data_IF_099786764556
#
_entry.id   IF_099786764556
#
_cell.length_a   1.000
_cell.length_b   1.000
_cell.length_c   1.000
_cell.angle_alpha   90.00
_cell.angle_beta   90.00
_cell.angle_gamma   90.00
#
_symmetry.space_group_name_H-M   'P 1'
#
loop_
_entity.id
_entity.type
_entity.pdbx_description
1 polymer ?
#
# COMPACT_ATOMS: atom_id res chain seq x y z
N UNK A 1 17.93 56.48 -29.86
CA UNK A 1 17.93 56.95 -28.73
C UNK A 1 15.80 56.86 -28.84
N UNK A 2 15.26 57.37 -29.06
CA UNK A 2 13.93 57.13 -29.11
C UNK A 2 13.05 55.73 -29.34
N UNK A 3 13.98 54.75 -29.67
CA UNK A 3 13.26 53.13 -29.47
C UNK A 3 13.80 52.75 -27.86
N UNK A 4 15.15 53.15 -27.77
CA UNK A 4 15.79 52.24 -26.26
C UNK A 4 14.35 53.10 -24.74
N UNK A 5 13.86 54.57 -24.86
CA UNK A 5 13.16 54.98 -23.90
C UNK A 5 11.59 54.20 -23.50
N UNK A 6 11.37 53.10 -24.96
CA UNK A 6 10.02 52.62 -25.51
C UNK A 6 10.19 50.98 -24.79
N UNK A 7 11.34 50.65 -24.88
CA UNK A 7 11.37 49.28 -24.11
C UNK A 7 11.54 49.45 -22.68
N UNK A 8 12.28 50.23 -22.37
CA UNK A 8 12.68 50.73 -20.58
C UNK A 8 11.20 51.07 -19.91
N UNK A 9 10.25 51.64 -20.58
CA UNK A 9 9.38 51.86 -20.15
C UNK A 9 7.98 50.59 -20.29
N UNK A 10 8.16 49.59 -21.17
CA UNK A 10 7.42 48.56 -21.20
C UNK A 10 7.98 47.80 -20.13
N UNK A 11 9.53 47.43 -19.47
CA UNK A 11 9.38 46.57 -18.34
C UNK A 11 9.28 46.78 -17.55
N UNK A 12 9.51 48.14 -17.06
CA UNK A 12 9.11 48.97 -15.90
C UNK A 12 7.32 48.84 -15.21
N UNK A 13 6.73 48.47 -16.46
CA UNK A 13 4.96 48.60 -16.27
C UNK A 13 4.83 46.84 -15.69
N UNK A 14 5.63 45.86 -16.54
CA UNK A 14 6.00 44.44 -15.99
C UNK A 14 6.46 44.17 -14.72
N UNK A 15 7.69 44.61 -14.59
CA UNK A 15 7.85 45.00 -13.08
C UNK A 15 7.69 45.00 -11.76
N UNK A 16 6.28 46.31 -12.07
CA UNK A 16 5.51 46.84 -11.17
C UNK A 16 4.03 45.76 -11.24
N UNK A 17 3.54 45.41 -12.30
CA UNK A 17 2.47 44.39 -12.81
C UNK A 17 2.70 43.29 -11.69
N UNK A 18 4.05 42.55 -11.78
CA UNK A 18 4.42 41.08 -11.28
C UNK A 18 4.23 41.28 -9.40
N UNK A 19 4.79 42.72 -9.10
CA UNK A 19 5.28 43.03 -7.46
C UNK A 19 3.93 42.97 -7.28
N UNK A 20 2.80 43.69 -8.02
CA UNK A 20 1.26 43.61 -7.18
C UNK A 20 0.69 42.41 -6.99
N UNK A 21 0.56 41.57 -7.81
CA UNK A 21 0.03 40.05 -7.71
C UNK A 21 0.85 39.30 -6.24
N UNK A 22 1.91 39.93 -5.99
CA UNK A 22 2.92 38.89 -5.03
C UNK A 22 2.43 39.53 -4.19
N UNK A 23 2.02 40.81 -3.86
CA UNK A 23 1.25 41.21 -2.41
C UNK A 23 -0.36 40.72 -2.29
N UNK A 24 -0.76 40.12 -3.03
CA UNK A 24 -1.82 39.57 -2.78
C UNK A 24 -2.90 38.66 -2.56
N UNK A 25 -2.14 37.96 -2.51
CA UNK A 25 -1.93 35.66 -2.37
C UNK A 25 -1.92 36.25 -0.53
N UNK A 26 -3.25 36.60 -0.15
CA UNK A 26 -4.09 36.22 1.18
C UNK A 26 -3.78 34.85 1.35
N UNK A 27 -2.73 34.45 2.73
CA UNK A 27 -2.73 33.07 2.92
C UNK A 27 -3.96 33.26 3.96
N UNK A 28 -4.55 32.34 3.44
CA UNK A 28 -6.30 31.64 3.65
C UNK A 28 -5.62 30.54 4.66
N UNK A 29 -5.34 30.98 6.12
CA UNK A 29 -4.95 29.75 6.84
C UNK A 29 -6.47 29.39 7.59
N UNK A 30 -6.78 28.02 7.34
CA UNK A 30 -7.64 27.08 7.51
C UNK A 30 -8.13 27.69 8.92
N UNK A 31 -9.34 28.26 9.32
CA UNK A 31 -9.29 28.62 10.71
C UNK A 31 -10.39 26.86 10.70
N UNK A 32 -10.57 26.65 11.90
CA UNK A 32 -10.91 25.65 12.87
C UNK A 32 -12.45 25.64 13.14
N UNK A 33 -13.45 24.83 12.68
CA UNK A 33 -14.40 24.44 12.77
C UNK A 33 -15.32 24.64 14.28
N UNK A 34 -15.92 25.14 14.56
CA UNK A 34 -16.99 25.06 15.64
C UNK A 34 -16.93 24.60 16.92
N UNK A 35 -16.64 24.83 17.80
CA UNK A 35 -17.15 25.09 19.22
C UNK A 35 -18.19 25.97 19.48
N UNK A 36 -19.64 25.03 19.97
CA UNK A 36 -20.78 25.31 19.73
C UNK A 36 -20.73 26.22 21.36
N UNK A 37 -20.97 27.66 21.62
CA UNK A 37 -20.98 28.05 22.65
C UNK A 37 -22.69 28.57 23.11
N UNK A 38 -23.13 27.84 24.64
CA UNK A 38 -24.22 28.96 24.87
C UNK A 38 -24.17 28.53 26.55
N UNK A 39 -24.75 29.33 27.70
CA UNK A 39 -24.30 30.36 27.81
C UNK A 39 -24.08 30.84 29.31
N UNK A 40 -23.46 31.82 29.96
CA UNK A 40 -22.91 32.60 31.26
C UNK A 40 -24.14 32.41 31.65
N UNK A 41 -24.40 31.73 33.11
CA UNK A 41 -25.09 32.31 34.48
C UNK A 41 -24.36 32.89 35.68
N UNK A 42 -23.96 34.08 36.13
CA UNK A 42 -24.22 34.58 37.05
C UNK A 42 -23.81 33.74 38.29
N UNK A 43 -23.19 34.39 39.12
CA UNK A 43 -22.72 34.36 40.45
C UNK A 43 -23.88 34.09 41.57
N UNK A 44 -24.07 33.35 42.41
CA UNK A 44 -24.45 33.11 43.32
C UNK A 44 -23.69 32.31 45.00
N UNK A 45 -23.56 32.85 45.77
CA UNK A 45 -22.75 32.48 47.39
C UNK A 45 -22.89 30.62 47.80
N UNK A 46 -21.47 30.91 48.17
CA UNK A 46 -21.71 29.68 49.00
C UNK A 46 -22.64 29.53 50.54
N UNK A 47 -23.00 28.11 50.87
CA UNK A 47 -23.05 27.89 51.93
C UNK A 47 -21.99 26.66 52.28
N UNK A 48 -21.18 26.38 53.19
CA UNK A 48 -20.08 25.31 53.95
C UNK A 48 -21.22 24.66 54.25
N UNK A 49 -20.95 23.07 54.29
CA UNK A 49 -21.39 22.38 54.88
C UNK A 49 -20.62 21.30 55.20
N UNK A 50 -20.82 20.67 56.84
CA UNK A 50 -19.82 20.06 57.89
C UNK A 50 -19.58 19.02 56.93
N UNK A 51 -18.77 18.10 57.47
CA UNK A 51 -18.08 16.62 57.18
C UNK A 51 -18.66 15.57 57.67
N UNK A 52 -19.05 14.70 56.73
CA UNK A 52 -19.86 13.47 56.73
C UNK A 52 -18.78 12.47 57.34
N UNK A 53 -19.16 11.48 58.39
CA UNK A 53 -18.38 10.65 58.93
C UNK A 53 -18.12 9.20 58.07
N UNK A 54 -16.97 8.26 57.79
CA UNK A 54 -16.24 7.81 57.03
C UNK A 54 -17.16 5.87 57.38
N UNK A 55 -17.68 5.92 56.51
CA UNK A 55 -18.31 4.03 56.70
C UNK A 55 -17.08 2.80 56.67
N UNK A 56 -17.66 1.97 57.62
CA UNK A 56 -16.64 0.72 58.05
C UNK A 56 -16.96 0.14 57.36
N UNK A 57 -15.56 -0.65 57.01
CA UNK A 57 -15.46 -2.00 55.52
C UNK A 57 -15.94 -3.18 56.99
N UNK A 58 -16.83 -3.83 56.80
CA UNK A 58 -17.17 -5.29 56.64
C UNK A 58 -16.86 -6.49 56.03
N UNK A 59 -16.46 -7.20 56.60
CA UNK A 59 -15.33 -8.39 55.93
C UNK A 59 -16.32 -9.15 55.04
N UNK A 60 -16.11 -9.48 53.74
CA UNK A 60 -16.80 -11.08 53.21
C UNK A 60 -15.65 -12.17 53.37
N UNK A 61 -16.48 -13.12 53.61
CA UNK A 61 -15.88 -14.88 53.73
C UNK A 61 -15.46 -14.95 52.26
N UNK A 62 -14.38 -16.37 52.73
CA UNK A 62 -13.63 -16.80 51.18
C UNK A 62 -14.62 -18.02 51.00
N UNK A 63 -14.57 -18.26 49.71
CA UNK A 63 -15.50 -19.44 49.46
C UNK A 63 -14.39 -20.14 49.14
N UNK A 64 -15.10 -21.43 49.58
CA UNK A 64 -14.40 -23.15 49.64
C UNK A 64 -13.86 -23.70 47.96
N UNK A 65 -12.78 -24.29 48.09
CA UNK A 65 -12.76 -25.07 46.56
C UNK A 65 -13.18 -26.36 46.52
N UNK A 66 -13.62 -26.80 45.49
CA UNK A 66 -14.33 -28.05 44.69
C UNK A 66 -13.05 -28.68 44.08
N UNK A 67 -13.14 -29.94 44.25
CA UNK A 67 -11.95 -30.69 43.50
C UNK A 67 -12.27 -30.91 42.12
N UNK A 68 -11.49 -30.87 41.36
CA UNK A 68 -11.59 -30.63 40.17
C UNK A 68 -10.78 -32.44 39.42
N UNK A 69 -11.98 -33.20 38.33
CA UNK A 69 -11.76 -34.66 37.89
C UNK A 69 -10.82 -34.39 36.94
N UNK A 70 -10.63 -35.78 37.18
CA UNK A 70 -9.26 -36.11 36.18
C UNK A 70 -9.63 -36.82 34.61
N UNK A 71 -8.81 -36.29 33.77
CA UNK A 71 -8.54 -35.95 32.32
C UNK A 71 -8.64 -37.37 31.72
N UNK A 72 -9.62 -38.03 30.99
CA UNK A 72 -9.44 -39.06 30.14
C UNK A 72 -8.85 -38.88 28.88
N UNK A 73 -7.80 -39.92 28.82
CA UNK A 73 -7.00 -39.90 27.07
C UNK A 73 -7.85 -39.49 26.23
N UNK A 74 -6.80 -39.24 25.10
CA UNK A 74 -7.57 -39.10 23.75
C UNK A 74 -6.93 -40.23 22.65
N UNK A 75 -7.75 -40.36 21.96
CA UNK A 75 -7.47 -41.28 20.94
C UNK A 75 -6.10 -41.05 20.10
N UNK A 76 -5.21 -41.68 19.54
CA UNK A 76 -4.09 -41.60 18.69
C UNK A 76 -4.89 -41.16 17.12
N UNK A 77 -4.46 -39.98 16.67
CA UNK A 77 -4.93 -40.01 15.12
C UNK A 77 -4.10 -40.92 14.05
N UNK A 78 -4.79 -41.80 13.38
CA UNK A 78 -4.17 -42.26 11.96
C UNK A 78 -3.80 -41.27 10.88
N UNK A 79 -2.58 -41.76 10.30
CA UNK A 79 -2.03 -41.17 9.42
C UNK A 79 -2.88 -40.99 8.11
N UNK A 80 -3.28 -39.55 7.54
CA UNK A 80 -4.11 -39.33 6.48
C UNK A 80 -3.35 -39.20 5.37
N UNK A 81 -3.79 -39.98 4.13
CA UNK A 81 -3.04 -40.10 2.89
C UNK A 81 -3.15 -38.98 2.21
N UNK A 82 -1.88 -38.30 1.57
CA UNK A 82 -2.35 -36.42 0.76
C UNK A 82 -3.35 -37.17 -0.38
N UNK A 83 -4.09 -36.15 -0.52
CA UNK A 83 -5.12 -36.16 -2.14
C UNK A 83 -4.11 -35.66 -3.27
N UNK A 84 -4.42 -37.41 -4.26
CA UNK A 84 -3.68 -37.01 -5.24
C UNK A 84 -3.96 -35.92 -5.96
N UNK A 85 -2.92 -35.30 -6.56
CA UNK A 85 -3.35 -33.85 -7.29
C UNK A 85 -4.10 -34.02 -8.58
N UNK A 86 -5.13 -33.22 -9.12
CA UNK A 86 -6.31 -33.37 -10.08
C UNK A 86 -5.10 -32.76 -11.39
N UNK A 87 -5.23 -33.78 -12.02
CA UNK A 87 -4.50 -33.81 -13.24
C UNK A 87 -5.02 -32.29 -14.30
N UNK A 88 -5.99 -31.71 -14.24
CA UNK A 88 -6.58 -30.38 -14.43
C UNK A 88 -5.90 -29.54 -14.07
N UNK A 89 -5.36 -28.94 -12.99
CA UNK A 89 -4.54 -28.08 -12.28
C UNK A 89 -3.46 -27.66 -13.21
N UNK A 90 -3.37 -26.08 -13.09
CA UNK A 90 -2.27 -25.87 -13.53
C UNK A 90 -0.56 -26.19 -12.49
N UNK A 91 0.32 -26.21 -13.37
CA UNK A 91 1.41 -26.59 -12.28
C UNK A 91 1.70 -25.61 -11.11
N UNK A 92 2.15 -26.08 -9.81
CA UNK A 92 2.56 -25.34 -8.78
C UNK A 92 4.09 -25.45 -8.38
N UNK A 93 5.00 -24.53 -8.37
CA UNK A 93 5.81 -24.64 -8.23
C UNK A 93 6.28 -24.22 -6.68
N UNK A 94 7.21 -24.46 -6.21
CA UNK A 94 7.99 -24.04 -4.61
C UNK A 94 8.92 -23.21 -5.19
N UNK A 95 8.61 -21.73 -4.62
CA UNK A 95 9.98 -20.67 -4.31
C UNK A 95 10.45 -21.07 -2.87
N UNK A 96 11.62 -21.60 -2.29
CA UNK A 96 12.14 -22.20 -1.21
C UNK A 96 12.89 -20.65 -0.68
N UNK A 97 12.47 -20.37 0.45
CA UNK A 97 13.55 -19.13 1.25
C UNK A 97 14.66 -19.36 0.92
N UNK A 98 15.05 -18.18 0.65
CA UNK A 98 16.40 -18.28 0.08
C UNK A 98 17.28 -17.98 1.80
N UNK A 99 18.59 -18.63 1.69
CA UNK A 99 19.51 -18.60 2.50
C UNK A 99 19.52 -17.13 2.33
N UNK A 100 19.98 -15.73 3.76
CA UNK A 100 20.30 -14.90 3.35
C UNK A 100 21.18 -14.43 2.68
N UNK A 101 21.23 -14.03 2.00
CA UNK A 101 22.71 -14.35 1.01
C UNK A 101 22.47 -12.44 0.34
N UNK A 102 24.23 -12.56 0.13
CA UNK A 102 24.33 -11.13 -0.17
C UNK A 102 23.53 -10.74 -1.60
N UNK A 103 23.03 -9.76 -1.20
CA UNK A 103 22.22 -8.53 -2.29
C UNK A 103 20.93 -9.03 -2.67
N UNK A 104 20.73 -10.12 -2.32
CA UNK A 104 19.50 -10.93 -2.30
C UNK A 104 18.38 -11.06 -1.43
N UNK A 105 18.60 -9.50 -0.30
CA UNK A 105 17.88 -9.45 0.48
C UNK A 105 18.03 -7.89 0.90
N UNK A 106 17.08 -6.80 1.28
CA UNK A 106 17.89 -5.87 2.61
C UNK A 106 16.96 -6.01 3.81
N UNK A 107 17.11 -5.55 4.90
CA UNK A 107 16.44 -5.25 6.39
C UNK A 107 16.38 -3.84 6.32
N UNK A 108 15.51 -3.07 6.66
CA UNK A 108 14.89 -1.88 6.89
C UNK A 108 15.87 -1.29 8.61
N UNK A 109 16.26 -0.54 8.17
CA UNK A 109 16.76 0.04 9.69
C UNK A 109 16.35 1.32 10.18
N UNK A 110 15.81 1.24 11.42
CA UNK A 110 15.69 2.63 12.01
C UNK A 110 14.49 2.98 11.38
N UNK A 111 13.45 2.13 10.82
CA UNK A 111 11.66 2.52 10.36
C UNK A 111 10.93 3.33 11.67
N UNK A 112 9.76 3.46 11.01
CA UNK A 112 8.72 4.23 12.18
C UNK A 112 8.40 2.71 12.80
N UNK A 113 8.08 2.71 14.01
CA UNK A 113 7.89 1.62 14.94
C UNK A 113 7.54 2.05 16.26
N UNK A 114 6.11 1.49 17.09
CA UNK A 114 5.94 1.48 17.84
C UNK A 114 6.71 1.54 19.32
N UNK A 115 7.55 2.32 19.59
CA UNK A 115 8.44 2.53 20.41
C UNK A 115 8.92 4.30 21.03
N UNK A 116 9.20 4.05 22.06
CA UNK A 116 9.57 5.72 22.32
C UNK A 116 10.94 6.37 21.71
N UNK A 117 11.67 5.44 20.50
CA UNK A 117 12.24 6.41 20.06
C UNK A 117 12.05 6.24 18.32
N UNK A 118 10.36 5.96 18.22
CA UNK A 118 10.67 6.17 16.64
C UNK A 118 10.84 7.06 15.71
N UNK A 119 10.98 7.39 14.36
CA UNK A 119 11.58 8.54 13.84
C UNK A 119 10.33 9.39 13.47
N UNK A 120 9.18 8.46 13.41
CA UNK A 120 8.01 9.65 12.95
C UNK A 120 7.29 9.56 14.49
N UNK A 121 6.71 10.91 15.12
CA UNK A 121 5.68 10.27 16.46
C UNK A 121 4.98 10.87 16.42
N UNK A 122 4.67 12.24 16.04
CA UNK A 122 3.75 13.40 16.42
C UNK A 122 2.83 13.77 14.53
N UNK A 123 1.99 13.80 14.86
CA UNK A 123 0.44 14.06 14.09
C UNK A 123 -0.31 15.62 14.91
N UNK A 124 0.06 16.80 14.59
CA UNK A 124 -1.20 17.72 15.03
C UNK A 124 -0.78 17.68 16.32
N UNK A 125 0.59 17.47 16.91
CA UNK A 125 0.21 17.24 18.63
C UNK A 125 -0.37 16.15 19.27
N UNK A 126 -0.93 14.90 18.41
CA UNK A 126 -0.67 13.52 18.98
C UNK A 126 0.11 12.29 18.46
N UNK A 127 0.16 11.39 19.58
CA UNK A 127 1.28 10.29 19.34
C UNK A 127 0.31 9.73 18.46
N UNK A 128 0.95 9.17 17.00
CA UNK A 128 0.52 8.45 15.99
C UNK A 128 1.48 7.13 16.23
N UNK A 129 0.77 5.88 16.45
CA UNK A 129 1.32 4.42 16.29
C UNK A 129 1.38 3.49 15.03
N UNK A 130 2.60 3.45 14.80
CA UNK A 130 3.25 2.91 13.30
C UNK A 130 2.77 1.22 13.51
N UNK A 131 2.23 0.88 12.39
CA UNK A 131 1.61 -0.65 12.47
C UNK A 131 2.85 -1.26 11.69
N UNK A 132 2.85 -2.31 10.94
CA UNK A 132 3.59 -3.34 10.12
C UNK A 132 3.44 -2.59 9.08
N UNK A 133 4.56 -3.00 8.20
CA UNK A 133 4.83 -2.48 6.43
C UNK A 133 3.98 -3.15 6.08
N UNK A 134 3.00 -2.64 5.23
CA UNK A 134 1.89 -2.76 4.32
C UNK A 134 2.15 -3.02 2.92
N UNK A 135 3.23 -2.38 2.58
CA UNK A 135 3.56 -2.16 0.81
C UNK A 135 4.79 -1.56 0.97
N UNK A 136 5.67 -1.96 -0.16
CA UNK A 136 7.15 -1.18 -0.60
C UNK A 136 6.91 -1.22 -2.29
N UNK A 137 8.12 -0.41 -2.77
CA UNK A 137 8.46 -0.12 -3.66
C UNK A 137 9.98 0.91 -4.29
N UNK A 138 10.34 0.06 -5.21
CA UNK A 138 11.87 0.45 -5.17
C UNK A 138 11.62 2.05 -6.14
N UNK A 139 12.70 2.99 -6.14
CA UNK A 139 12.71 3.51 -7.08
C UNK A 139 13.34 3.12 -8.52
N UNK A 140 12.82 4.02 -9.76
CA UNK A 140 13.88 3.39 -10.99
C UNK A 140 14.92 3.21 -10.91
N UNK A 141 15.38 4.40 -10.42
CA UNK A 141 16.96 4.82 -10.55
C UNK A 141 17.93 4.00 -9.26
N UNK A 142 16.99 3.18 -8.83
CA UNK A 142 17.87 2.32 -7.34
C UNK A 142 18.73 2.37 -6.81
N UNK A 143 17.79 4.15 -6.38
CA UNK A 143 18.67 4.51 -4.61
C UNK A 143 18.29 4.54 -3.74
N UNK A 144 16.31 4.32 -3.77
CA UNK A 144 15.61 4.57 -2.80
C UNK A 144 14.79 2.87 -2.88
N UNK A 145 14.43 2.37 -1.65
CA UNK A 145 13.08 1.94 -1.55
C UNK A 145 12.04 2.72 -0.58
N UNK A 146 11.22 3.02 -0.74
CA UNK A 146 10.34 3.53 -0.23
C UNK A 146 9.01 2.63 0.52
N UNK A 147 8.07 2.58 1.67
CA UNK A 147 7.43 1.67 1.74
C UNK A 147 6.33 2.36 2.94
N UNK A 148 5.35 1.71 3.00
CA UNK A 148 4.02 1.99 3.58
C UNK A 148 3.76 1.32 4.85
N UNK A 149 3.51 2.08 5.73
CA UNK A 149 3.28 1.29 6.81
C UNK A 149 1.27 2.39 7.06
N UNK A 150 0.46 1.63 8.40
CA UNK A 150 -0.26 2.09 8.90
C UNK A 150 -0.05 2.90 10.54
N UNK A 151 -0.44 4.02 10.21
CA UNK A 151 -0.37 4.96 11.41
C UNK A 151 -1.53 5.41 11.99
N UNK A 152 -1.76 4.91 13.06
CA UNK A 152 -3.14 5.18 14.15
C UNK A 152 -3.13 6.40 15.10
N UNK A 153 -3.86 7.32 14.86
CA UNK A 153 -3.76 8.46 15.59
C UNK A 153 -5.33 8.73 16.32
N UNK A 154 -5.68 8.36 17.58
CA UNK A 154 -6.75 7.91 17.84
C UNK A 154 -7.46 6.62 17.30
N UNK A 155 -8.47 6.93 17.02
CA UNK A 155 -9.41 6.32 15.88
C UNK A 155 -9.42 6.19 15.06
N UNK A 156 -8.54 7.45 14.32
CA UNK A 156 -8.06 7.94 12.51
C UNK A 156 -6.84 7.01 12.38
N UNK A 157 -6.89 6.46 11.04
CA UNK A 157 -6.36 5.65 10.20
C UNK A 157 -5.27 6.57 9.25
N UNK A 158 -4.18 6.42 8.79
CA UNK A 158 -3.50 7.05 8.52
C UNK A 158 -2.43 6.58 7.61
N UNK A 159 -1.75 7.03 6.64
CA UNK A 159 -0.79 6.32 5.90
C UNK A 159 0.59 6.85 6.47
N UNK A 160 1.42 5.63 6.69
CA UNK A 160 3.23 6.46 7.10
C UNK A 160 3.58 5.92 5.45
N UNK A 161 4.42 7.50 5.20
CA UNK A 161 5.37 6.85 4.02
C UNK A 161 6.55 6.48 4.28
N UNK A 162 7.19 5.86 4.19
CA UNK A 162 8.60 6.39 4.47
C UNK A 162 9.77 6.00 3.29
N UNK A 163 10.89 6.26 3.34
CA UNK A 163 12.25 6.59 2.45
C UNK A 163 13.60 6.27 2.72
N UNK A 164 13.50 4.83 2.57
CA UNK A 164 14.81 4.35 3.06
C UNK A 164 15.95 4.25 1.85
N UNK A 165 16.98 4.77 1.78
CA UNK A 165 18.35 4.48 0.95
C UNK A 165 18.38 3.39 0.79
N UNK A 166 19.35 2.63 -0.53
CA UNK A 166 19.48 1.39 -0.46
C UNK A 166 21.10 1.23 -0.85
N UNK A 167 21.40 0.48 0.24
CA UNK A 167 22.46 0.11 0.63
C UNK A 167 23.97 0.30 -1.10
N UNK A 168 25.43 0.90 -1.33
CA UNK A 168 25.63 0.63 -2.23
C UNK A 168 26.43 -0.50 -2.32
N UNK A 169 26.66 -1.38 -1.16
CA UNK A 169 26.89 -2.68 -1.47
C UNK A 169 25.66 -3.44 -1.01
N UNK A 170 25.85 -4.72 -2.15
CA UNK A 170 24.10 -5.37 -1.85
C UNK A 170 25.18 -6.91 -1.20
N UNK A 171 26.00 -6.88 -0.08
CA UNK A 171 26.07 -7.97 0.11
C UNK A 171 24.98 -8.55 1.68
N UNK A 172 25.25 -9.77 2.46
CA UNK A 172 24.07 -10.50 3.25
C UNK A 172 23.67 -9.59 4.34
N UNK A 173 24.30 -8.88 4.63
CA UNK A 173 23.85 -8.09 5.48
C UNK A 173 23.43 -6.34 5.18
N UNK A 174 23.03 -6.42 3.93
CA UNK A 174 22.66 -5.15 3.39
C UNK A 174 21.66 -4.85 4.36
N UNK A 175 21.60 -3.10 4.49
CA UNK A 175 20.38 -2.74 5.25
C UNK A 175 19.88 -1.39 4.47
N UNK A 176 18.81 -1.27 4.22
CA UNK A 176 17.80 -0.44 3.89
C UNK A 176 18.21 0.75 4.86
N UNK A 177 18.62 2.03 4.49
CA UNK A 177 18.30 2.99 6.00
C UNK A 177 17.66 4.16 5.64
N UNK A 178 16.64 3.93 6.76
CA UNK A 178 15.51 5.13 6.86
C UNK A 178 16.59 6.35 6.88
N UNK A 179 15.66 7.26 6.20
CA UNK A 179 15.94 9.07 5.58
C UNK A 179 14.95 9.49 6.13
N UNK A 180 13.93 9.29 6.06
CA UNK A 180 12.68 10.25 6.48
C UNK A 180 11.62 9.53 6.21
N UNK A 181 10.16 9.70 6.77
CA UNK A 181 8.95 9.53 6.52
C UNK A 181 7.72 10.83 6.72
N UNK A 182 6.70 10.82 6.17
CA UNK A 182 5.79 11.69 5.91
C UNK A 182 4.31 10.71 6.06
N UNK A 183 4.07 11.83 6.78
CA UNK A 183 2.31 11.16 7.44
C UNK A 183 0.99 11.70 6.77
N UNK A 184 0.52 10.39 5.91
CA UNK A 184 -0.60 11.15 4.49
C UNK A 184 -1.30 11.08 5.27
N UNK A 185 -1.99 12.31 6.15
CA UNK A 185 -3.39 12.31 6.58
C UNK A 185 -4.70 11.97 5.97
N UNK A 186 -5.30 10.85 6.21
CA UNK A 186 -6.28 10.26 5.75
C UNK A 186 -6.11 9.34 4.09
N UNK A 187 -5.00 8.97 4.40
CA UNK A 187 -4.64 7.66 3.49
C UNK A 187 -4.82 6.31 3.78
N UNK A 188 -5.10 6.17 5.12
CA UNK A 188 -6.04 4.69 5.37
C UNK A 188 -4.69 4.22 5.40
N UNK A 189 -5.02 2.43 5.44
CA UNK A 189 -4.46 1.37 5.90
C UNK A 189 -2.73 1.47 4.93
N UNK A 190 -2.29 2.11 3.77
CA UNK A 190 -1.11 2.21 3.31
C UNK A 190 -0.90 0.54 2.39
N UNK A 191 -2.23 0.26 2.21
CA UNK A 191 -2.04 -1.50 1.47
C UNK A 191 -1.59 -1.46 -0.11
N UNK A 192 -1.24 -0.33 -0.79
CA UNK A 192 -0.81 0.12 -1.65
C UNK A 192 0.35 0.70 -2.20
N UNK A 193 1.08 0.50 -3.10
CA UNK A 193 2.66 1.53 -2.97
C UNK A 193 3.01 1.02 -4.63
N UNK A 194 3.53 2.05 -5.56
CA UNK A 194 4.09 1.88 -6.22
C UNK A 194 4.89 2.72 -6.88
N UNK A 195 5.88 3.20 -7.71
CA UNK A 195 7.10 4.29 -7.65
C UNK A 195 7.59 4.13 -9.05
N UNK A 196 7.00 5.56 -9.53
CA UNK A 196 7.71 6.10 -11.26
C UNK A 196 8.26 6.99 -10.98
N UNK A 197 9.43 7.14 -12.14
CA UNK A 197 10.29 8.44 -12.34
C UNK A 197 10.26 8.62 -13.33
N UNK A 198 10.30 10.47 -13.67
CA UNK A 198 9.86 11.12 -15.14
C UNK A 198 11.45 10.98 -15.52
N UNK A 199 12.08 11.50 -14.74
CA UNK A 199 13.75 11.94 -15.25
C UNK A 199 14.56 11.05 -14.31
N UNK A 200 14.80 10.20 -14.45
CA UNK A 200 16.37 9.15 -14.29
C UNK A 200 17.66 10.31 -13.19
N UNK A 201 17.88 11.43 -13.68
CA UNK A 201 18.79 12.14 -13.50
C UNK A 201 18.00 12.64 -12.19
N UNK A 202 16.81 13.13 -11.90
CA UNK A 202 16.59 13.46 -10.75
C UNK A 202 15.88 13.09 -9.42
N UNK A 203 16.43 13.36 -8.55
CA UNK A 203 15.53 12.57 -7.77
C UNK A 203 14.33 13.08 -7.39
N UNK A 204 13.49 13.07 -8.30
CA UNK A 204 11.89 13.55 -8.19
C UNK A 204 10.95 12.42 -8.68
N UNK A 205 10.26 11.44 -7.79
CA UNK A 205 9.31 10.48 -8.11
C UNK A 205 8.05 10.62 -7.45
N UNK A 206 7.41 10.02 -8.90
CA UNK A 206 5.65 9.96 -8.49
C UNK A 206 5.50 8.72 -7.48
N UNK A 207 4.72 9.04 -6.53
CA UNK A 207 4.34 7.75 -5.78
C UNK A 207 3.00 7.49 -5.73
N UNK A 208 2.46 6.59 -5.85
CA UNK A 208 1.01 6.25 -5.97
C UNK A 208 0.30 5.48 -5.31
N UNK A 209 -0.52 6.09 -4.20
CA UNK A 209 -0.82 5.48 -3.48
C UNK A 209 -2.21 5.22 -2.77
N UNK A 210 -2.95 4.07 -2.36
CA UNK A 210 -4.37 4.68 -1.96
C UNK A 210 -4.67 5.93 -1.44
N UNK A 211 -5.87 6.51 -1.63
CA UNK A 211 -6.30 7.64 -0.69
C UNK A 211 -7.93 7.66 -0.61
N UNK A 212 -8.58 9.00 0.68
CA UNK A 212 -9.68 9.01 0.72
C UNK A 212 -10.62 7.67 1.46
N UNK A 213 -10.21 6.93 2.21
CA UNK A 213 -10.96 5.63 2.35
C UNK A 213 -12.19 5.81 3.12
N UNK A 214 -12.89 4.81 2.80
CA UNK A 214 -14.23 4.56 3.80
C UNK A 214 -14.18 4.39 4.95
N UNK A 215 -15.09 4.42 5.49
CA UNK A 215 -14.60 3.98 7.74
C UNK A 215 -12.93 4.04 8.05
N UNK A 216 -12.62 4.36 7.09
CA UNK A 216 -10.99 5.18 7.70
C UNK A 216 -9.95 3.48 7.25
N UNK A 217 -10.31 2.54 6.86
CA UNK A 217 -9.76 1.18 6.48
C UNK A 217 -9.18 1.34 5.08
N UNK A 218 -9.54 1.51 4.09
CA UNK A 218 -9.11 1.25 2.37
C UNK A 218 -9.64 2.36 1.76
N UNK A 219 -8.70 2.62 0.84
CA UNK A 219 -8.74 3.74 -0.25
C UNK A 219 -9.92 3.85 -1.14
N UNK A 220 -10.77 4.72 -1.49
CA UNK A 220 -11.35 4.56 -2.86
C UNK A 220 -10.81 5.48 -4.60
N UNK A 221 -9.60 6.22 -4.20
CA UNK A 221 -9.00 6.97 -5.31
C UNK A 221 -7.43 6.42 -4.51
N UNK A 222 -7.07 6.86 -6.46
CA UNK A 222 -5.59 6.65 -6.20
C UNK A 222 -4.32 8.23 -5.97
N UNK A 223 -4.15 8.59 -5.19
CA UNK A 223 -2.83 9.36 -5.35
C UNK A 223 -1.68 9.42 -5.89
N UNK A 224 -1.22 10.60 -7.06
CA UNK A 224 0.07 10.38 -7.47
C UNK A 224 0.43 11.62 -6.75
N UNK A 225 1.29 11.42 -6.30
CA UNK A 225 2.41 12.29 -5.17
C UNK A 225 3.69 12.51 -5.75
N UNK A 226 3.84 13.92 -6.41
CA UNK A 226 5.50 14.22 -6.74
C UNK A 226 6.13 14.95 -5.76
N UNK A 227 6.90 13.74 -5.34
CA UNK A 227 7.93 13.79 -4.35
C UNK A 227 9.28 14.15 -4.11
N UNK A 228 10.15 15.35 -4.06
CA UNK A 228 11.52 15.59 -4.07
C UNK A 228 12.27 15.20 -3.08
N UNK A 229 13.34 14.72 -3.28
CA UNK A 229 14.70 15.19 -2.20
C UNK A 229 15.05 16.39 -2.53
N UNK A 230 15.09 17.08 -1.33
CA UNK A 230 15.97 18.79 -1.92
C UNK A 230 17.06 18.13 -1.05
N UNK A 231 18.03 19.39 -1.31
CA UNK A 231 19.28 19.27 -1.35
C UNK A 231 20.07 19.10 0.56
N UNK A 232 18.77 19.62 0.78
CA UNK A 232 19.08 18.71 2.71
C UNK A 232 19.23 17.49 2.76
N UNK A 233 19.08 16.62 2.13
CA UNK A 233 18.40 15.48 2.07
C UNK A 233 17.47 14.68 2.31
N UNK A 234 16.43 16.15 2.80
CA UNK A 234 15.01 15.20 3.44
C UNK A 234 14.52 15.61 2.04
N UNK A 235 12.77 14.35 2.12
CA UNK A 235 11.99 14.31 1.62
C UNK A 235 11.03 15.42 1.53
N UNK A 236 10.13 15.95 0.47
CA UNK A 236 9.30 16.83 -0.16
C UNK A 236 8.39 16.66 -0.36
N UNK A 237 7.12 16.59 -0.39
CA UNK A 237 5.81 16.70 -1.60
C UNK A 237 5.54 18.27 -2.18
N UNK A 238 5.79 18.24 -2.95
CA UNK A 238 5.77 18.83 -4.49
C UNK A 238 4.72 18.72 -5.07
N UNK A 239 3.60 18.11 -5.37
CA UNK A 239 2.33 18.34 -5.80
C UNK A 239 1.85 16.80 -5.46
N UNK A 240 0.09 17.35 -5.36
CA UNK A 240 -1.12 15.58 -5.00
C UNK A 240 -1.71 15.95 -5.88
N UNK A 241 -1.93 15.21 -6.75
CA UNK A 241 -2.72 14.76 -7.78
C UNK A 241 -3.65 13.22 -7.67
N UNK A 242 -4.97 13.48 -7.69
CA UNK A 242 -5.94 12.07 -7.63
C UNK A 242 -6.78 11.56 -8.81
N UNK A 243 -6.81 9.99 -8.55
CA UNK A 243 -7.52 9.91 -9.58
C UNK A 243 -8.98 9.24 -9.14
N UNK A 244 -9.99 9.18 -9.27
CA UNK A 244 -11.47 8.97 -8.51
C UNK A 244 -12.50 8.78 -9.50
N UNK A 245 -13.55 8.11 -8.67
CA UNK A 245 -14.77 8.07 -9.26
C UNK A 245 -14.79 6.50 -10.00
N UNK A 246 -13.91 5.45 -9.74
CA UNK A 246 -13.36 4.23 -10.06
C UNK A 246 -14.91 3.00 -10.97
N UNK A 247 -16.17 3.92 -10.06
CA UNK A 247 -17.73 2.92 -10.06
C UNK A 247 -17.67 3.35 -12.14
N UNK A 248 -17.00 4.06 -12.56
CA UNK A 248 -17.22 4.81 -13.99
C UNK A 248 -16.23 4.09 -15.15
N UNK A 249 -15.57 2.80 -14.05
CA UNK A 249 -14.18 2.16 -15.73
C UNK A 249 -14.92 0.96 -16.19
N UNK A 250 -15.73 0.54 -16.24
CA UNK A 250 -16.74 -0.29 -16.86
C UNK A 250 -16.25 0.27 -18.39
N UNK A 251 -16.67 -0.53 -19.07
CA UNK A 251 -16.75 0.06 -21.06
C UNK A 251 -17.66 -0.67 -21.41
N UNK A 252 -18.80 -0.05 -22.04
CA UNK A 252 -19.72 -0.64 -22.56
C UNK A 252 -19.03 -1.51 -23.51
N UNK A 253 -20.05 -2.28 -25.00
CA UNK A 253 -19.70 -2.50 -26.22
C UNK A 253 -19.89 -1.11 -27.21
N UNK A 254 -19.95 -0.07 -26.71
CA UNK A 254 -20.15 1.32 -28.07
C UNK A 254 -18.52 2.32 -27.29
N UNK A 255 -17.79 1.18 -26.56
CA UNK A 255 -16.38 2.08 -25.62
C UNK A 255 -16.60 2.99 -25.07
N UNK A 256 -17.93 3.21 -24.63
CA UNK A 256 -18.21 4.78 -23.84
C UNK A 256 -18.33 3.79 -22.23
N UNK A 257 -17.76 4.47 -21.28
CA UNK A 257 -17.89 4.68 -19.82
C UNK A 257 -18.87 3.92 -19.58
N UNK A 258 -19.20 3.23 -18.61
CA UNK A 258 -20.27 2.97 -17.49
C UNK A 258 -19.65 2.20 -16.63
N UNK A 259 -20.80 1.64 -15.49
CA UNK A 259 -20.93 1.86 -14.01
C UNK A 259 -20.57 -0.28 -14.72
N UNK A 260 -20.15 -0.90 -13.09
CA UNK A 260 -20.46 -2.52 -12.92
C UNK A 260 -21.58 -2.62 -12.57
N UNK A 261 -22.10 -3.25 -13.03
CA UNK A 261 -23.53 -4.08 -12.42
C UNK A 261 -23.58 -5.45 -12.33
N UNK A 262 -24.77 -6.47 -11.57
CA UNK A 262 -24.79 -7.85 -12.01
C UNK A 262 -26.51 -7.64 -12.07
N UNK A 263 -27.59 -7.72 -13.30
CA UNK A 263 -28.60 -7.29 -13.32
C UNK A 263 -29.32 -6.08 -13.52
N UNK A 264 -29.88 -5.08 -12.20
CA UNK A 264 -30.28 -3.88 -12.60
C UNK A 264 -29.24 -3.15 -11.59
N UNK A 265 -28.65 -4.13 -10.05
CA UNK A 265 -27.47 -3.56 -9.31
C UNK A 265 -26.23 -2.86 -9.67
N UNK A 266 -26.10 -1.78 -9.24
CA UNK A 266 -24.37 -1.04 -9.19
C UNK A 266 -23.83 -1.27 -8.08
N UNK A 267 -22.47 -1.68 -9.29
CA UNK A 267 -21.53 -2.11 -7.59
C UNK A 267 -20.29 -0.92 -7.55
N UNK A 268 -20.74 -0.87 -6.14
CA UNK A 268 -19.67 0.52 -5.78
C UNK A 268 -18.37 0.03 -4.98
N UNK A 269 -17.27 0.72 -5.47
CA UNK A 269 -15.65 0.16 -5.07
C UNK A 269 -15.66 0.25 -3.59
N UNK A 270 -14.97 -0.66 -3.15
CA UNK A 270 -14.77 -0.54 -1.72
C UNK A 270 -13.53 -0.58 -1.28
N UNK A 271 -12.50 -0.79 -2.36
CA UNK A 271 -11.26 -0.89 -2.32
C UNK A 271 -10.62 -0.87 -3.55
N UNK A 272 -9.50 0.35 -3.26
CA UNK A 272 -8.58 0.77 -4.96
C UNK A 272 -7.31 0.05 -4.65
N UNK A 273 -6.04 -0.77 -5.19
CA UNK A 273 -5.27 -0.58 -5.21
C UNK A 273 -4.13 -0.66 -6.89
N UNK A 274 -3.28 -0.59 -6.89
CA UNK A 274 -2.58 0.30 -8.46
C UNK A 274 -1.32 -0.64 -8.51
N UNK A 275 -0.74 -0.96 -9.50
CA UNK A 275 0.69 -1.62 -9.78
C UNK A 275 0.76 -0.63 -11.70
N UNK A 276 1.92 -0.46 -11.57
CA UNK A 276 2.13 0.26 -12.68
C UNK A 276 3.68 -0.95 -13.66
N UNK A 277 3.28 -0.92 -15.02
CA UNK A 277 4.24 -1.49 -16.04
C UNK A 277 4.90 -0.43 -16.80
N UNK A 278 5.81 0.48 -16.62
CA UNK A 278 6.41 1.29 -17.47
C UNK A 278 6.94 0.60 -18.54
N UNK A 279 7.57 -0.32 -18.55
CA UNK A 279 7.62 -0.65 -19.81
C UNK A 279 6.92 -0.92 -21.27
N UNK A 280 5.94 -1.79 -20.52
CA UNK A 280 4.65 -2.27 -21.79
C UNK A 280 3.39 -1.12 -21.27
N UNK A 281 3.95 0.57 -21.15
CA UNK A 281 3.45 1.16 -20.53
C UNK A 281 1.33 1.07 -20.31
N UNK A 282 1.60 0.29 -19.33
CA UNK A 282 0.55 -0.36 -18.80
C UNK A 282 0.24 0.38 -16.90
N UNK A 283 -0.79 0.74 -16.55
CA UNK A 283 -1.43 1.09 -14.80
C UNK A 283 -2.23 0.77 -15.03
N UNK A 284 -2.61 -0.55 -13.85
CA UNK A 284 -3.47 -1.54 -13.22
C UNK A 284 -3.96 -0.95 -12.13
N UNK A 285 -5.25 -1.13 -12.18
CA UNK A 285 -5.88 -0.93 -10.96
C UNK A 285 -7.21 -1.88 -10.79
N UNK A 286 -6.81 -2.72 -9.53
CA UNK A 286 -7.75 -3.65 -8.33
C UNK A 286 -8.50 -2.57 -8.33
N UNK A 287 -9.76 -3.07 -8.42
CA UNK A 287 -11.23 -2.74 -7.90
C UNK A 287 -12.01 -3.99 -7.60
N UNK A 288 -12.05 -3.91 -5.97
CA UNK A 288 -12.81 -4.88 -4.79
C UNK A 288 -13.97 -4.02 -4.69
N UNK A 289 -15.17 -4.50 -5.02
CA UNK A 289 -16.74 -4.04 -4.61
C UNK A 289 -17.36 -5.09 -3.32
N UNK A 290 -16.98 -6.31 -3.61
CA UNK A 290 -17.39 -7.08 -2.55
C UNK A 290 -15.95 -8.14 -2.88
N UNK A 291 -16.06 -8.97 -1.31
CA UNK A 291 -15.16 -10.18 -1.76
C UNK A 291 -14.98 -10.75 -3.14
N UNK A 292 -16.21 -11.35 -3.42
CA UNK A 292 -16.39 -11.82 -4.82
C UNK A 292 -16.44 -11.47 -6.09
N UNK A 293 -16.23 -9.88 -5.96
CA UNK A 293 -16.30 -9.35 -7.27
C UNK A 293 -15.11 -8.09 -6.95
N UNK A 294 -14.16 -8.91 -7.93
CA UNK A 294 -13.04 -8.04 -8.02
C UNK A 294 -12.91 -8.01 -9.69
N UNK A 295 -12.14 -6.67 -10.11
CA UNK A 295 -11.79 -6.28 -11.26
C UNK A 295 -10.39 -6.00 -11.20
N UNK A 296 -9.77 -6.36 -11.90
CA UNK A 296 -8.55 -5.99 -12.82
C UNK A 296 -8.34 -4.79 -13.96
N UNK A 297 -8.51 -3.80 -13.90
CA UNK A 297 -8.41 -3.12 -15.24
C UNK A 297 -7.68 -1.89 -15.36
N UNK A 298 -7.08 -2.42 -16.73
CA UNK A 298 -5.47 -1.84 -17.06
C UNK A 298 -5.70 -1.25 -18.24
N UNK A 299 -4.59 0.05 -18.13
CA UNK A 299 -4.85 1.39 -19.12
C UNK A 299 -3.89 1.92 -19.63
N UNK A 300 -3.67 2.18 -20.36
CA UNK A 300 -2.48 2.92 -21.24
C UNK A 300 -1.97 4.23 -19.97
N UNK A 301 -0.71 3.69 -19.29
CA UNK A 301 0.16 4.41 -18.61
C UNK A 301 0.48 6.16 -18.61
N UNK A 302 0.89 5.70 -20.14
CA UNK A 302 1.34 7.54 -20.29
C UNK A 302 -0.12 8.39 -20.76
N UNK A 303 -1.02 7.99 -20.67
CA UNK A 303 -2.33 8.66 -21.14
C UNK A 303 -3.31 9.14 -19.70
N UNK A 304 -2.75 8.21 -18.89
CA UNK A 304 -3.11 8.62 -17.65
C UNK A 304 -2.54 10.05 -17.06
N UNK A 305 -1.50 9.83 -17.12
CA UNK A 305 -0.21 10.28 -16.53
C UNK A 305 -0.17 11.83 -17.41
N UNK A 306 -0.53 11.57 -18.86
CA UNK A 306 -0.64 13.22 -19.14
C UNK A 306 -1.51 13.96 -18.61
N UNK A 307 -2.58 13.15 -18.32
CA UNK A 307 -3.80 13.05 -17.88
C UNK A 307 -3.98 14.65 -16.29
N UNK A 308 -2.99 13.16 -15.52
CA UNK A 308 -2.29 13.98 -14.36
C UNK A 308 -1.56 15.27 -14.38
N UNK A 309 -0.82 15.64 -15.23
CA UNK A 309 0.13 16.12 -15.23
C UNK A 309 -0.69 17.80 -16.08
N UNK A 310 -2.05 17.87 -16.17
CA UNK A 310 -2.35 18.83 -16.60
C UNK A 310 -3.34 19.47 -15.60
N UNK A 311 -3.58 18.73 -14.19
CA UNK A 311 -4.34 18.85 -12.91
C UNK A 311 -3.19 19.77 -12.19
N UNK A 312 -4.16 20.60 -11.62
CA UNK A 312 -3.16 21.61 -9.87
C UNK A 312 -3.06 20.64 -9.08
N UNK A 313 -2.38 21.20 -8.04
CA UNK A 313 -2.13 20.75 -6.94
C UNK A 313 -3.51 20.19 -6.50
N UNK A 314 -3.87 19.23 -5.49
CA UNK A 314 -5.07 18.74 -4.79
C UNK A 314 -6.25 18.25 -5.87
N UNK A 315 -5.96 18.41 -7.34
CA UNK A 315 -7.42 18.30 -8.10
C UNK A 315 -7.53 16.66 -8.29
N UNK A 316 -8.37 16.12 -8.56
CA UNK A 316 -8.91 14.70 -8.85
C UNK A 316 -9.42 14.65 -10.30
N UNK A 317 -8.69 13.78 -10.87
CA UNK A 317 -9.01 13.13 -12.62
C UNK A 317 -10.33 12.09 -12.54
N UNK A 318 -11.55 12.61 -12.71
CA UNK A 318 -12.19 11.60 -13.25
C UNK A 318 -11.97 10.45 -14.14
N UNK A 319 -12.21 9.07 -13.43
CA UNK A 319 -11.65 7.96 -14.45
C UNK A 319 -12.72 7.65 -15.30
N UNK A 320 -14.14 8.46 -15.67
CA UNK A 320 -14.90 8.29 -16.64
C UNK A 320 -14.55 8.82 -18.03
N UNK A 321 -13.70 9.71 -17.57
CA UNK A 321 -12.97 10.35 -19.08
C UNK A 321 -11.53 9.24 -19.19
N UNK A 322 -10.96 8.42 -18.68
CA UNK A 322 -10.08 7.01 -18.77
C UNK A 322 -10.53 6.13 -19.72
N UNK A 323 -11.94 5.98 -19.70
CA UNK A 323 -12.61 4.78 -20.70
C UNK A 323 -11.82 4.35 -21.85
N UNK A 324 -11.84 5.07 -22.57
CA UNK A 324 -11.07 5.55 -24.21
C UNK A 324 -9.78 5.27 -24.17
N UNK A 325 -9.02 4.95 -22.88
CA UNK A 325 -7.86 4.36 -22.59
C UNK A 325 -7.17 3.19 -22.24
N UNK A 326 -8.75 2.51 -21.95
CA UNK A 326 -8.46 0.91 -21.09
C UNK A 326 -7.74 0.37 -22.39
N UNK A 327 -7.01 -1.01 -21.93
CA UNK A 327 -6.45 -1.82 -22.28
C UNK A 327 -7.00 -3.23 -22.32
N UNK A 328 -7.54 -3.18 -20.96
CA UNK A 328 -7.88 -4.70 -20.21
C UNK A 328 -8.60 -4.31 -19.21
N UNK A 329 -9.59 -5.91 -19.15
CA UNK A 329 -10.41 -5.72 -17.95
C UNK A 329 -10.83 -6.77 -17.59
N UNK A 330 -10.21 -7.55 -16.65
CA UNK A 330 -10.21 -8.66 -16.17
C UNK A 330 -11.39 -9.21 -14.77
N UNK A 331 -11.65 -9.80 -14.73
CA UNK A 331 -12.63 -10.35 -13.64
C UNK A 331 -12.16 -11.85 -12.77
N UNK A 332 -11.31 -11.38 -11.80
CA UNK A 332 -11.03 -12.35 -11.08
C UNK A 332 -11.30 -12.32 -9.37
N UNK A 333 -12.35 -13.33 -9.12
CA UNK A 333 -12.68 -13.11 -7.72
C UNK A 333 -12.09 -14.45 -7.03
N UNK A 334 -10.56 -14.81 -7.35
CA UNK A 334 -9.73 -15.78 -6.54
C UNK A 334 -8.26 -14.78 -6.18
N UNK A 335 -8.02 -14.47 -4.79
CA UNK A 335 -6.48 -14.66 -4.33
C UNK A 335 -5.87 -15.83 -3.26
N UNK A 336 -4.72 -15.62 -3.38
CA UNK A 336 -4.45 -16.79 -2.58
C UNK A 336 -4.78 -16.64 -0.89
N UNK A 337 -5.46 -17.94 -0.87
CA UNK A 337 -6.44 -18.27 0.78
C UNK A 337 -7.16 -17.23 1.07
N UNK A 338 -8.15 -16.81 0.23
CA UNK A 338 -8.83 -15.70 0.40
C UNK A 338 -8.36 -14.52 0.82
N UNK A 339 -6.69 -14.21 1.55
CA UNK A 339 -6.19 -12.98 1.64
C UNK A 339 -5.45 -12.77 1.15
N UNK A 340 -6.08 -11.17 0.53
CA UNK A 340 -5.21 -10.04 -0.28
C UNK A 340 -4.23 -9.62 0.24
N UNK A 341 -2.99 -9.59 -0.16
CA UNK A 341 -1.90 -8.80 0.25
C UNK A 341 -0.96 -8.32 -0.53
N UNK A 342 -1.34 -8.40 -1.73
CA UNK A 342 -0.48 -7.51 -3.17
C UNK A 342 -0.89 -8.06 -4.27
N UNK A 343 -0.84 -7.36 -5.48
CA UNK A 343 -0.57 -7.50 -6.57
C UNK A 343 0.55 -6.59 -7.56
N UNK A 344 1.11 -7.77 -8.45
CA UNK A 344 1.89 -6.52 -9.20
C UNK A 344 1.53 -6.97 -10.47
N UNK A 345 1.72 -6.10 -11.83
CA UNK A 345 1.51 -6.21 -13.75
C UNK A 345 3.10 -6.10 -13.82
N UNK A 346 3.02 -7.08 -14.58
CA UNK A 346 4.65 -6.82 -15.24
C UNK A 346 4.48 -8.00 -16.58
N UNK A 347 5.05 -7.56 -17.96
CA UNK A 347 4.76 -8.49 -18.88
C UNK A 347 3.12 -9.14 -19.61
N UNK A 348 2.25 -8.23 -19.47
CA UNK A 348 1.17 -8.72 -19.54
C UNK A 348 0.73 -9.40 -18.96
N UNK A 349 1.05 -10.00 -17.64
CA UNK A 349 1.36 -10.74 -16.38
C UNK A 349 0.78 -10.43 -15.18
N UNK A 350 -0.17 -10.89 -14.70
CA UNK A 350 -0.82 -10.54 -13.23
C UNK A 350 -0.16 -11.07 -11.95
N UNK A 351 0.27 -10.95 -11.27
CA UNK A 351 0.56 -11.72 -10.22
C UNK A 351 -0.09 -11.43 -8.80
N UNK A 352 -0.69 -12.21 -8.60
CA UNK A 352 -1.86 -12.28 -7.23
C UNK A 352 -1.09 -13.06 -6.22
N UNK A 353 -1.36 -11.81 -4.82
CA UNK A 353 0.06 -12.68 -3.74
C UNK A 353 -1.33 -12.48 -2.89
N UNK A 354 -0.91 -13.42 -2.00
CA UNK A 354 -2.02 -14.12 -0.83
C UNK A 354 -1.08 -14.58 0.36
N UNK A 355 -1.40 -14.40 1.83
CA UNK A 355 -0.77 -15.48 2.47
C UNK A 355 -1.23 -14.55 4.09
N UNK A 356 -1.13 -15.12 5.27
CA UNK A 356 -1.30 -15.23 6.49
C UNK A 356 -0.51 -16.30 7.49
N UNK A 357 -0.03 -15.85 8.59
CA UNK A 357 0.27 -16.67 9.43
C UNK A 357 -0.31 -18.19 9.70
N UNK A 358 0.71 -19.38 9.84
CA UNK A 358 0.16 -20.53 9.84
C UNK A 358 -0.03 -21.18 8.71
N UNK A 359 -0.70 -20.59 7.52
CA UNK A 359 -0.55 -20.77 6.03
C UNK A 359 0.57 -21.06 4.77
N UNK A 360 1.46 -19.88 5.27
CA UNK A 360 1.84 -19.33 4.84
C UNK A 360 1.89 -18.45 3.49
N UNK A 361 2.59 -18.44 1.93
CA UNK A 361 2.43 -17.21 1.13
C UNK A 361 2.30 -18.37 0.00
N UNK A 362 1.64 -17.12 -1.45
CA UNK A 362 1.44 -18.36 -2.66
C UNK A 362 1.21 -16.80 -2.97
N UNK A 363 1.33 -17.11 -4.67
CA UNK A 363 1.28 -15.87 -5.79
C UNK A 363 0.55 -17.17 -7.20
N UNK A 364 -0.83 -16.19 -7.32
CA UNK A 364 -1.33 -16.78 -8.42
C UNK A 364 -0.82 -16.23 -9.84
N UNK A 365 -0.32 -16.81 -11.15
CA UNK A 365 0.43 -15.89 -12.10
C UNK A 365 -0.86 -16.32 -13.03
N UNK A 366 -1.16 -14.94 -13.81
CA UNK A 366 -2.19 -14.81 -14.58
C UNK A 366 -1.69 -14.35 -15.60
N UNK A 367 -1.45 -14.68 -17.07
CA UNK A 367 -1.45 -13.86 -18.07
C UNK A 367 -2.81 -13.48 -18.88
N UNK A 368 -2.67 -12.12 -19.19
CA UNK A 368 -3.63 -11.40 -19.78
C UNK A 368 -3.25 -10.52 -21.01
N UNK A 369 -4.84 -10.71 -22.15
CA UNK A 369 -3.98 -9.83 -23.41
C UNK A 369 -4.82 -8.72 -23.35
N UNK A 370 -3.80 -7.97 -24.07
CA UNK A 370 -4.14 -6.62 -24.57
C UNK A 370 -5.23 -6.16 -25.41
N UNK A 371 -5.90 -5.38 -25.00
CA UNK A 371 -7.30 -5.18 -26.34
C UNK A 371 -7.07 -3.74 -26.87
N UNK A 372 -7.67 -3.55 -28.29
CA UNK A 372 -7.90 -1.85 -28.32
C UNK A 372 -8.21 -0.91 -27.58
N UNK A 373 -7.68 0.14 -27.58
CA UNK A 373 -7.75 0.97 -26.27
C UNK A 373 -9.61 1.04 -26.91
N UNK A 374 -10.08 1.36 -25.32
CA UNK A 374 -11.55 2.22 -25.46
C UNK A 374 -12.43 0.75 -26.23
N UNK A 375 -12.15 -0.33 -26.44
CA UNK A 375 -13.07 -1.53 -27.11
C UNK A 375 -12.78 -2.52 -26.25
N UNK A 376 -12.61 -2.18 -24.71
CA UNK A 376 -12.26 -3.33 -23.83
C UNK A 376 -13.84 -4.34 -23.31
N UNK A 377 -13.43 -5.57 -23.30
CA UNK A 377 -14.16 -6.39 -23.37
C UNK A 377 -13.96 -7.26 -21.87
N UNK A 378 -14.72 -7.20 -20.60
CA UNK A 378 -14.78 -7.87 -19.38
C UNK A 378 -13.96 -9.41 -20.22
N UNK A 379 -12.76 -9.66 -19.46
CA UNK A 379 -12.54 -11.39 -19.78
C UNK A 379 -12.91 -11.96 -18.11
N UNK A 380 -13.20 -13.15 -18.27
CA UNK A 380 -13.35 -13.73 -16.58
C UNK A 380 -12.36 -14.94 -16.58
N UNK A 381 -11.64 -14.46 -15.76
CA UNK A 381 -10.65 -15.27 -15.33
C UNK A 381 -10.68 -16.72 -13.99
N UNK A 382 -10.56 -18.02 -14.43
CA UNK A 382 -10.89 -19.02 -13.81
C UNK A 382 -9.47 -19.79 -13.27
N UNK A 383 -9.80 -20.28 -12.28
CA UNK A 383 -8.45 -21.26 -11.32
C UNK A 383 -7.79 -22.14 -12.88
N UNK A 384 -8.85 -22.52 -13.42
CA UNK A 384 -7.97 -23.29 -14.61
C UNK A 384 -7.06 -22.55 -15.73
N UNK A 385 -7.40 -21.64 -15.93
CA UNK A 385 -6.59 -20.79 -16.41
C UNK A 385 -5.15 -19.92 -15.94
N UNK A 386 -4.96 -20.21 -14.43
CA UNK A 386 -3.73 -19.71 -14.25
C UNK A 386 -2.30 -20.12 -14.94
N UNK A 387 -1.49 -19.63 -14.61
CA UNK A 387 -0.06 -20.00 -16.22
C UNK A 387 0.26 -20.83 -15.14
N UNK A 388 0.42 -21.04 -13.58
CA UNK A 388 0.62 -21.09 -12.54
C UNK A 388 0.79 -20.97 -10.96
N UNK A 389 0.90 -21.87 -10.25
CA UNK A 389 0.88 -21.36 -8.49
C UNK A 389 1.78 -21.29 -8.18
N UNK A 390 2.55 -20.40 -7.26
CA UNK A 390 3.94 -20.64 -6.92
C UNK A 390 3.77 -20.27 -5.69
N UNK A 391 4.06 -21.61 -4.37
CA UNK A 391 4.28 -21.57 -3.53
C UNK A 391 5.38 -20.72 -2.67
N UNK A 392 5.42 -19.53 -1.79
CA UNK A 392 6.41 -18.92 -1.07
C UNK A 392 6.66 -20.06 0.14
N UNK A 393 7.79 -20.16 0.79
CA UNK A 393 8.20 -21.53 1.46
C UNK A 393 8.56 -20.40 2.30
N UNK A 394 7.53 -19.64 3.75
CA UNK A 394 7.56 -18.56 4.56
C UNK A 394 8.36 -19.04 5.57
N UNK A 395 10.10 -18.91 5.53
CA UNK A 395 10.95 -19.44 6.38
C UNK A 395 12.25 -18.16 6.42
N UNK A 396 12.54 -18.30 7.41
CA UNK A 396 13.84 -16.86 7.60
C UNK A 396 14.71 -17.28 8.57
N UNK A 397 15.40 -17.23 8.31
CA UNK A 397 16.93 -17.31 9.60
C UNK A 397 17.49 -15.90 9.93
N UNK A 398 16.99 -15.50 11.29
CA UNK A 398 17.66 -14.38 11.22
C UNK A 398 18.52 -14.31 12.80
N UNK A 399 20.00 -14.43 12.68
CA UNK A 399 20.91 -14.47 13.86
C UNK A 399 20.91 -16.03 13.61
N UNK A 400 20.57 -16.49 14.63
CA UNK A 400 20.72 -18.17 15.84
C UNK A 400 19.27 -18.39 15.45
N UNK A 401 18.05 -18.00 15.03
CA UNK A 401 16.53 -17.95 15.08
C UNK A 401 16.21 -18.40 13.79
N UNK A 402 15.30 -19.45 13.25
CA UNK A 402 14.49 -19.88 12.20
C UNK A 402 13.01 -19.00 12.41
N UNK A 403 12.61 -18.62 12.00
CA UNK A 403 11.47 -17.90 12.06
C UNK A 403 10.34 -18.92 10.49
N UNK A 404 9.52 -19.46 10.95
CA UNK A 404 8.29 -20.24 10.32
C UNK A 404 7.37 -19.33 10.07
N UNK A 405 6.42 -19.99 9.47
CA UNK A 405 5.02 -19.74 8.59
C UNK A 405 4.36 -19.28 9.98
N UNK A 406 4.59 -19.63 11.30
CA UNK A 406 3.90 -19.45 12.35
C UNK A 406 4.35 -17.83 12.71
N UNK A 407 5.38 -17.41 12.36
CA UNK A 407 6.13 -15.78 12.78
C UNK A 407 6.06 -15.21 11.97
N UNK A 408 5.34 -15.79 10.38
CA UNK A 408 5.76 -14.99 9.00
C UNK A 408 4.74 -14.56 7.84
N UNK A 409 4.36 -13.23 7.83
CA UNK A 409 3.54 -12.52 6.85
C UNK A 409 3.86 -12.32 5.87
N UNK A 410 3.12 -12.38 5.31
CA UNK A 410 3.71 -11.66 3.64
C UNK A 410 2.42 -9.92 3.58
N UNK A 411 3.32 -9.07 3.38
CA UNK A 411 2.80 -8.09 3.57
C UNK A 411 3.31 -6.36 1.97
N UNK A 412 2.94 -7.11 1.30
CA UNK A 412 3.36 -6.49 0.30
C UNK A 412 4.35 -7.42 -0.89
N UNK A 413 4.14 -7.38 -2.35
CA UNK A 413 4.88 -7.82 -3.33
C UNK A 413 5.06 -7.23 -4.43
N UNK A 414 6.39 -7.18 -5.02
CA UNK A 414 6.65 -6.48 -6.34
C UNK A 414 7.66 -7.67 -7.39
N UNK A 415 7.12 -7.40 -8.62
CA UNK A 415 8.08 -8.18 -9.45
C UNK A 415 9.13 -7.15 -10.32
N UNK A 416 10.24 -7.47 -10.58
CA UNK A 416 11.36 -6.56 -11.57
C UNK A 416 12.25 -7.44 -12.03
N UNK A 417 12.54 -6.67 -13.53
CA UNK A 417 13.76 -7.58 -14.27
C UNK A 417 14.79 -7.48 -13.74
N UNK A 418 15.42 -8.25 -13.72
CA UNK A 418 17.33 -7.89 -13.34
C UNK A 418 17.73 -7.73 -15.27
N UNK A 419 18.98 -6.78 -14.91
CA UNK A 419 19.67 -6.83 -16.12
C UNK A 419 19.90 -7.62 -17.20
N UNK A 420 19.88 -8.80 -16.82
CA UNK A 420 19.61 -9.80 -17.86
C UNK A 420 18.01 -10.24 -18.53
N UNK A 421 16.93 -9.54 -18.30
CA UNK A 421 15.34 -9.43 -18.53
C UNK A 421 15.22 -10.81 -17.66
N UNK A 422 16.01 -11.41 -16.68
CA UNK A 422 14.90 -11.95 -15.65
C UNK A 422 13.65 -11.44 -14.60
N UNK A 423 12.50 -12.31 -14.57
CA UNK A 423 12.33 -12.34 -13.29
C UNK A 423 12.45 -12.25 -12.15
N UNK A 424 12.33 -11.84 -11.20
CA UNK A 424 12.44 -11.75 -9.99
C UNK A 424 11.55 -11.13 -8.61
N UNK A 425 10.83 -12.27 -7.87
CA UNK A 425 9.54 -11.40 -7.35
C UNK A 425 11.03 -10.78 -5.77
N UNK A 426 10.29 -9.97 -5.35
CA UNK A 426 10.22 -9.35 -3.66
C UNK A 426 9.35 -9.64 -3.21
N UNK A 427 9.37 -9.51 -2.03
CA UNK A 427 8.63 -9.86 -0.84
C UNK A 427 8.60 -9.54 0.23
N UNK A 428 7.99 -8.16 0.98
CA UNK A 428 7.93 -8.01 2.74
C UNK A 428 7.43 -8.98 3.23
N UNK A 429 7.88 -9.60 4.42
CA UNK A 429 7.91 -10.21 5.82
C UNK A 429 7.22 -9.80 7.23
N UNK A 430 6.24 -9.43 7.58
CA UNK A 430 5.91 -9.26 8.76
C UNK A 430 6.44 -10.22 9.52
N UNK A 431 7.07 -9.78 10.79
CA UNK A 431 7.58 -11.07 11.75
C UNK A 431 6.68 -10.78 13.17
N UNK A 432 5.70 -12.02 13.14
CA UNK A 432 5.18 -11.86 14.58
C UNK A 432 6.40 -11.63 15.68
N UNK A 433 6.15 -10.94 16.75
CA UNK A 433 7.04 -10.82 18.14
C UNK A 433 8.32 -10.31 17.65
N UNK A 434 8.79 -9.78 16.71
CA UNK A 434 9.85 -9.20 16.51
C UNK A 434 10.06 -7.29 16.03
N UNK A 435 11.07 -6.81 17.38
CA UNK A 435 10.38 -5.02 16.63
C UNK A 435 10.53 -4.76 15.16
N UNK A 436 10.05 -3.96 14.69
CA UNK A 436 9.95 -3.51 13.45
C UNK A 436 11.04 -3.02 12.94
N UNK A 437 12.07 -2.27 14.22
CA UNK A 437 13.41 -1.71 14.20
C UNK A 437 14.31 -2.99 13.54
N UNK A 438 13.89 -4.59 13.65
CA UNK A 438 14.66 -5.37 13.57
C UNK A 438 14.49 -6.60 12.55
N UNK A 439 12.77 -6.00 12.05
CA UNK A 439 12.53 -7.45 11.23
C UNK A 439 11.66 -7.10 10.42
N UNK A 440 11.89 -6.10 9.43
CA UNK A 440 10.92 -5.81 7.81
C UNK A 440 11.90 -6.49 7.48
N UNK A 441 12.06 -6.90 6.04
CA UNK A 441 12.77 -7.12 5.00
C UNK A 441 12.04 -7.32 3.61
N UNK A 442 12.74 -7.08 3.13
CA UNK A 442 12.20 -7.41 1.73
C UNK A 442 13.38 -8.47 0.84
N UNK A 443 12.36 -9.42 0.55
CA UNK A 443 13.37 -10.79 0.31
C UNK A 443 12.97 -11.01 -1.20
N UNK A 444 14.26 -11.07 -1.93
CA UNK A 444 14.12 -11.62 -3.63
C UNK A 444 14.19 -12.77 -3.63
N UNK A 445 13.72 -13.44 -4.38
CA UNK A 445 12.93 -14.53 -5.02
C UNK A 445 13.38 -14.90 -6.50
N UNK A 446 13.87 -15.35 -6.90
CA UNK A 446 14.15 -15.84 -8.60
C UNK A 446 13.05 -17.17 -9.11
N UNK A 447 12.48 -16.86 -10.17
CA UNK A 447 11.56 -17.33 -10.36
C UNK A 447 12.09 -19.06 -11.14
N UNK A 448 13.44 -18.71 -11.71
CA UNK A 448 14.14 -19.94 -12.18
C UNK A 448 14.97 -21.37 -10.92
N UNK A 449 14.84 -20.87 -9.25
CA UNK A 449 14.55 -21.68 -8.21
C UNK A 449 13.75 -22.86 -8.11
N UNK A 450 12.64 -22.44 -8.80
CA UNK A 450 11.34 -23.08 -8.61
C UNK A 450 11.65 -25.04 -8.55
N UNK A 451 11.50 -25.60 -7.86
CA UNK A 451 11.44 -27.22 -7.96
C UNK A 451 9.99 -27.35 -7.89
N UNK A 452 9.55 -28.27 -9.19
CA UNK A 452 8.48 -28.50 -9.27
C UNK A 452 7.76 -29.22 -8.23
N UNK A 453 6.64 -29.01 -7.20
CA UNK A 453 5.97 -30.39 -6.05
C UNK A 453 6.40 -31.71 -6.36
N UNK A 454 6.30 -32.13 -7.84
CA UNK A 454 6.56 -33.63 -7.53
C UNK A 454 7.80 -33.73 -7.48
N UNK A 455 8.52 -32.68 -7.66
CA UNK A 455 10.41 -32.87 -7.35
C UNK A 455 10.57 -33.07 -5.80
N UNK A 456 9.61 -32.94 -4.75
CA UNK A 456 9.96 -32.50 -3.42
C UNK A 456 9.42 -33.55 -2.40
N UNK A 457 9.13 -34.44 -2.75
CA UNK A 457 9.01 -36.09 -2.29
C UNK A 457 10.05 -37.09 -2.27
#
# INVERSE_FOLDING_TARGET
>A
MKFFKKCIRRWTVIVLAVTIVISSAKINTFAEGETTETPVEQTTEDPTTEPSPAPTTESTPTPEVTPTPEATPTPTAVPTVAPTPDPNMPPTYVLPADTMQAGKQFTFTGMPYNGKYSPVRWLNGKKIKPGTTQNFAYTPDGKYVFATCQGMCGTGRHTILSRCSLPKKKNKDAKAEFQDGLILQGYGHGETLDVTQADLKKEEYDIWVATKPTGGFYGLQIARITYRVEPSGMGSIVKIVRLGNFKWTNVNKKGKADKFREGTEVFNVNRVNVSIDKDNNQICFRLEFTNDQIRYVIYDFKKINKALNKLDYGQCFNMKGAAKWQVANLKINAYPYKTFQSFCIMDNTLYLCGGYLNKGAQIYVVKYKTQKRGKTKEVKIVKKQYERFVKIETQLKIGKKTLGKDRLEIEGMKVYKNKKGKKEFFINFYQKDIPITSSVGVYKFKMNQTVPETEME
#
